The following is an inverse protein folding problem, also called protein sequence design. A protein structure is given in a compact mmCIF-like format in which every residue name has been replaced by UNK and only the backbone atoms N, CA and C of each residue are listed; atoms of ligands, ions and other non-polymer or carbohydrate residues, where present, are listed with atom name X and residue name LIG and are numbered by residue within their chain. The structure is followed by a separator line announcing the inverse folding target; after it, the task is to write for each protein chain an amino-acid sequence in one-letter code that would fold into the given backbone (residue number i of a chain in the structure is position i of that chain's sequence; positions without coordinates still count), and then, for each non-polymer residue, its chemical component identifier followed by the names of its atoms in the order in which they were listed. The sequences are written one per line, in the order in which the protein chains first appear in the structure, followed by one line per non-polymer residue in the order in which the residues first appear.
data_IF_353791157925
#
_entry.id   IF_353791157925
#
_cell.length_a   1.000
_cell.length_b   1.000
_cell.length_c   1.000
_cell.angle_alpha   90.00
_cell.angle_beta   90.00
_cell.angle_gamma   90.00
#
_symmetry.space_group_name_H-M   'P 1'
#
loop_
_entity.id
_entity.type
_entity.pdbx_description
1 polymer ?
#
# COMPACT_ATOMS: atom_id res chain seq x y z
N UNK A 1 21.90 40.90 -46.52
CA UNK A 1 20.04 40.46 -45.68
C UNK A 1 20.53 39.68 -44.57
N UNK A 2 20.05 40.07 -43.24
CA UNK A 2 20.65 39.46 -42.24
C UNK A 2 19.03 38.40 -41.89
N UNK A 3 19.30 37.20 -41.84
CA UNK A 3 18.02 36.19 -42.07
C UNK A 3 17.96 36.22 -40.51
N UNK A 4 16.47 36.93 -40.26
CA UNK A 4 15.68 37.08 -38.84
C UNK A 4 15.73 35.38 -38.84
N UNK A 5 16.31 34.18 -37.89
CA UNK A 5 16.34 33.40 -38.02
C UNK A 5 15.06 33.09 -37.00
N UNK A 6 13.99 32.91 -37.25
CA UNK A 6 12.64 32.61 -36.10
C UNK A 6 13.23 31.56 -35.06
N UNK A 7 13.93 31.20 -34.54
CA UNK A 7 14.56 30.88 -33.55
C UNK A 7 13.17 30.53 -32.71
N UNK A 8 12.76 29.62 -33.25
CA UNK A 8 11.25 28.33 -31.71
C UNK A 8 12.03 28.43 -30.61
N UNK A 9 11.28 28.80 -29.50
CA UNK A 9 11.61 28.33 -28.44
C UNK A 9 11.30 27.18 -28.49
N UNK A 10 11.53 26.56 -27.35
CA UNK A 10 11.20 24.89 -26.36
C UNK A 10 10.24 25.15 -25.89
N UNK A 11 9.45 23.83 -26.44
CA UNK A 11 8.63 23.66 -25.85
C UNK A 11 8.21 22.98 -24.19
N UNK A 12 9.56 22.38 -24.08
CA UNK A 12 9.16 21.94 -22.45
C UNK A 12 9.11 23.05 -21.10
N UNK A 13 8.46 22.14 -20.35
CA UNK A 13 8.13 22.68 -19.30
C UNK A 13 9.28 22.55 -18.30
N UNK A 14 9.42 23.52 -17.19
CA UNK A 14 9.91 23.67 -16.66
C UNK A 14 9.31 24.06 -14.90
N UNK A 15 9.83 23.35 -14.17
CA UNK A 15 9.53 23.14 -12.26
C UNK A 15 10.28 23.79 -11.46
N UNK A 16 10.19 24.99 -10.99
CA UNK A 16 10.74 25.69 -10.12
C UNK A 16 10.05 25.59 -9.19
N UNK A 17 10.25 25.05 -7.94
CA UNK A 17 9.25 25.07 -6.80
C UNK A 17 8.13 24.77 -7.23
N UNK A 18 6.84 25.97 -6.89
CA UNK A 18 5.34 25.45 -7.84
C UNK A 18 5.35 26.36 -8.64
N UNK A 19 6.01 26.92 -9.50
CA UNK A 19 6.07 27.65 -10.76
C UNK A 19 6.08 26.81 -12.15
N UNK A 20 4.84 26.67 -12.44
CA UNK A 20 5.64 25.97 -13.72
C UNK A 20 5.63 27.18 -15.26
N UNK A 21 6.78 26.82 -15.58
CA UNK A 21 6.60 27.69 -16.91
C UNK A 21 7.74 27.28 -18.33
N UNK A 22 7.73 28.09 -19.59
CA UNK A 22 8.41 27.16 -20.80
C UNK A 22 9.74 27.81 -20.74
N UNK A 23 10.05 26.74 -21.50
CA UNK A 23 11.97 26.69 -21.07
C UNK A 23 12.26 27.98 -22.48
N UNK A 24 12.80 29.29 -22.27
CA UNK A 24 13.27 29.91 -22.47
C UNK A 24 14.61 29.93 -23.97
N UNK A 25 14.88 28.82 -24.22
CA UNK A 25 15.77 28.13 -25.26
C UNK A 25 15.67 28.31 -26.67
N UNK A 26 16.52 28.28 -27.25
CA UNK A 26 16.24 27.96 -28.73
C UNK A 26 16.14 26.58 -28.74
N UNK A 27 15.07 26.08 -29.70
CA UNK A 27 15.12 24.86 -29.91
C UNK A 27 16.65 24.24 -31.06
N UNK A 28 16.81 23.15 -31.36
CA UNK A 28 17.86 22.83 -31.59
C UNK A 28 16.54 22.51 -33.54
N UNK A 29 17.41 22.37 -34.45
CA UNK A 29 16.97 22.15 -35.60
C UNK A 29 16.58 21.17 -36.20
N UNK A 30 14.87 21.05 -36.26
CA UNK A 30 14.06 20.43 -37.41
C UNK A 30 13.27 19.25 -35.28
N UNK A 31 13.66 20.26 -34.23
CA UNK A 31 12.95 19.59 -32.87
C UNK A 31 12.41 20.86 -32.02
N UNK A 32 11.10 20.50 -31.73
CA UNK A 32 10.78 21.17 -30.84
C UNK A 32 11.13 21.85 -29.68
N UNK A 33 12.47 21.00 -29.05
CA UNK A 33 13.08 21.21 -27.67
C UNK A 33 14.55 22.12 -28.00
N UNK A 34 15.08 22.37 -27.01
CA UNK A 34 16.35 22.46 -27.03
C UNK A 34 17.21 21.29 -26.90
N UNK A 35 18.42 21.03 -27.37
CA UNK A 35 19.36 20.68 -26.92
C UNK A 35 19.08 19.20 -25.82
N UNK A 36 19.41 20.62 -24.49
CA UNK A 36 18.80 19.94 -22.97
C UNK A 36 17.88 18.61 -22.95
N UNK A 37 16.66 19.74 -23.04
CA UNK A 37 15.15 18.92 -22.81
C UNK A 37 15.17 18.12 -24.00
N UNK A 38 15.76 17.64 -25.21
CA UNK A 38 15.66 16.84 -26.31
C UNK A 38 16.53 15.71 -25.85
N UNK A 39 17.55 15.81 -24.83
CA UNK A 39 18.21 14.57 -24.31
C UNK A 39 17.63 13.80 -22.88
N UNK A 40 16.69 15.40 -22.44
CA UNK A 40 16.21 14.62 -21.16
C UNK A 40 14.54 13.92 -21.28
N UNK A 41 13.90 14.22 -22.69
CA UNK A 41 13.10 13.70 -23.24
C UNK A 41 13.61 12.45 -23.33
N UNK A 42 14.49 12.24 -24.06
CA UNK A 42 15.04 10.86 -24.29
C UNK A 42 15.45 9.67 -22.95
N UNK A 43 15.97 10.28 -21.99
CA UNK A 43 16.67 9.62 -21.23
C UNK A 43 15.57 9.39 -20.27
N UNK A 44 14.31 10.55 -19.81
CA UNK A 44 12.78 10.06 -18.91
C UNK A 44 11.81 9.07 -20.17
N UNK A 45 11.87 8.82 -21.26
CA UNK A 45 11.44 8.00 -22.71
C UNK A 45 11.39 6.79 -21.72
N UNK A 46 13.10 6.38 -22.51
CA UNK A 46 13.77 5.47 -21.79
C UNK A 46 13.50 4.64 -20.42
N UNK A 47 13.48 5.71 -19.81
CA UNK A 47 13.51 5.43 -18.25
C UNK A 47 11.91 5.07 -17.77
N UNK A 48 11.09 5.69 -18.26
CA UNK A 48 9.67 5.08 -17.91
C UNK A 48 9.21 3.78 -18.78
N UNK A 49 10.02 3.85 -20.00
CA UNK A 49 9.54 2.14 -20.83
C UNK A 49 10.27 1.16 -19.98
N UNK A 50 11.72 1.25 -19.46
CA UNK A 50 11.87 0.29 -19.00
C UNK A 50 10.93 -0.24 -17.24
N UNK A 51 10.68 1.25 -16.35
CA UNK A 51 10.25 0.61 -15.72
C UNK A 51 8.72 -0.08 -16.31
N UNK A 52 8.06 0.08 -16.88
CA UNK A 52 6.66 -0.42 -17.48
C UNK A 52 7.03 -1.78 -17.86
N UNK A 53 8.20 -1.96 -18.82
CA UNK A 53 9.15 -4.13 -18.63
C UNK A 53 9.15 -4.27 -17.33
N UNK A 54 9.77 -3.62 -16.21
CA UNK A 54 10.10 -4.34 -14.39
C UNK A 54 8.23 -4.71 -14.65
N UNK A 55 7.82 -3.83 -14.39
CA UNK A 55 6.03 -4.60 -14.30
C UNK A 55 5.74 -5.87 -15.24
N UNK A 56 6.18 -5.36 -16.25
CA UNK A 56 5.43 -6.73 -17.04
C UNK A 56 6.05 -8.29 -16.55
N UNK A 57 7.16 -7.73 -16.41
CA UNK A 57 8.25 -8.81 -16.03
C UNK A 57 7.91 -9.26 -14.70
N UNK A 58 7.28 -8.74 -14.01
CA UNK A 58 6.88 -9.23 -12.07
C UNK A 58 6.15 -10.82 -12.27
N UNK A 59 6.90 -11.52 -10.84
CA UNK A 59 6.44 -12.44 -11.27
C UNK A 59 4.82 -12.94 -10.02
N UNK A 60 4.08 -13.15 -11.29
CA UNK A 60 2.78 -13.16 -10.54
C UNK A 60 2.27 -15.02 -9.79
N UNK A 61 3.21 -15.59 -9.76
CA UNK A 61 3.62 -16.75 -8.81
C UNK A 61 3.34 -16.18 -7.19
N UNK A 62 4.07 -14.22 -6.96
CA UNK A 62 4.15 -13.53 -5.74
C UNK A 62 2.74 -13.44 -5.21
N UNK A 63 1.77 -13.66 -5.82
CA UNK A 63 0.73 -12.92 -5.75
C UNK A 63 -0.57 -13.50 -5.29
N UNK A 64 -1.41 -13.50 -4.91
CA UNK A 64 -2.82 -14.42 -5.13
C UNK A 64 -4.08 -12.95 -5.82
N UNK A 65 -4.64 -13.54 -6.84
CA UNK A 65 -5.46 -12.61 -7.55
C UNK A 65 -6.75 -12.90 -7.16
N UNK A 66 -7.37 -13.94 -6.37
CA UNK A 66 -8.29 -14.73 -6.05
C UNK A 66 -8.96 -14.45 -4.47
N UNK A 67 -9.88 -13.57 -4.70
CA UNK A 67 -9.84 -12.66 -3.32
C UNK A 67 -10.76 -13.68 -2.50
N UNK A 68 -11.46 -14.60 -3.03
CA UNK A 68 -11.91 -16.35 -2.22
C UNK A 68 -11.24 -17.02 -1.98
N UNK A 69 -9.77 -16.81 -2.62
CA UNK A 69 -9.18 -17.95 -1.85
C UNK A 69 -8.26 -17.13 -1.04
N UNK A 70 -7.72 -16.03 -0.50
CA UNK A 70 -7.69 -14.94 -0.05
C UNK A 70 -8.47 -15.01 1.10
N UNK A 71 -9.80 -14.84 1.03
CA UNK A 71 -10.61 -14.97 2.19
C UNK A 71 -10.60 -16.65 3.03
N UNK A 72 -10.27 -17.47 1.88
CA UNK A 72 -10.37 -19.25 2.57
C UNK A 72 -9.22 -19.55 3.24
N UNK A 73 -8.08 -18.64 2.91
CA UNK A 73 -6.69 -18.94 3.54
C UNK A 73 -6.66 -19.00 5.09
N UNK A 74 -5.77 -19.89 5.85
CA UNK A 74 -5.93 -20.43 7.21
C UNK A 74 -4.54 -19.63 7.75
N UNK A 75 -3.43 -19.44 6.61
CA UNK A 75 -2.09 -19.66 7.01
C UNK A 75 -1.36 -17.87 7.49
N UNK A 76 -0.96 -17.43 8.05
CA UNK A 76 -0.79 -16.24 8.55
C UNK A 76 0.16 -15.99 7.50
N UNK A 77 1.26 -17.17 7.38
CA UNK A 77 2.77 -17.05 6.36
C UNK A 77 2.62 -16.64 4.98
N UNK A 78 1.48 -17.14 4.56
CA UNK A 78 1.21 -17.42 3.25
C UNK A 78 -0.07 -16.03 2.81
N UNK A 79 -0.33 -15.34 4.02
CA UNK A 79 -0.83 -14.22 3.48
C UNK A 79 0.08 -12.49 3.36
N UNK A 80 1.06 -13.46 4.72
CA UNK A 80 2.27 -11.89 4.56
C UNK A 80 2.56 -12.07 3.39
N UNK A 81 3.47 -13.43 2.89
CA UNK A 81 4.20 -13.59 1.28
C UNK A 81 3.07 -13.25 0.20
N UNK A 82 1.88 -13.43 -0.13
CA UNK A 82 0.83 -12.56 -0.71
C UNK A 82 1.20 -10.77 -0.36
N UNK A 83 0.98 -10.47 0.88
CA UNK A 83 1.51 -8.83 1.21
C UNK A 83 2.23 -8.58 0.48
N UNK A 84 3.22 -8.92 0.87
CA UNK A 84 4.76 -8.72 0.39
C UNK A 84 4.83 -8.81 -1.20
N UNK A 85 4.59 -9.85 -1.53
CA UNK A 85 4.25 -9.93 -3.46
C UNK A 85 3.53 -8.59 -3.79
N UNK A 86 2.03 -8.29 -3.09
CA UNK A 86 1.48 -7.34 -3.69
C UNK A 86 2.25 -5.93 -3.03
N UNK A 87 2.74 -5.80 -2.68
CA UNK A 87 3.36 -4.15 -2.24
C UNK A 87 4.58 -4.04 -2.97
N UNK A 88 5.32 -5.09 -3.10
CA UNK A 88 6.30 -4.96 -4.30
C UNK A 88 5.40 -4.45 -5.89
N UNK A 89 4.69 -5.43 -6.48
CA UNK A 89 3.87 -5.09 -7.38
C UNK A 89 3.19 -2.91 -7.34
N UNK A 90 2.67 -2.74 -6.55
CA UNK A 90 2.07 -1.67 -6.13
C UNK A 90 2.89 -0.66 -5.70
N UNK A 91 4.46 -0.58 -5.73
CA UNK A 91 5.52 -0.05 -5.89
C UNK A 91 5.96 0.68 -7.39
N UNK A 92 5.81 -0.59 -8.04
CA UNK A 92 6.40 -1.13 -9.91
C UNK A 92 5.16 -0.34 -10.25
N UNK A 93 3.66 0.17 -9.79
CA UNK A 93 2.27 0.23 -10.59
C UNK A 93 2.89 1.56 -10.69
N UNK A 94 3.20 2.37 -9.10
CA UNK A 94 3.00 3.85 -9.01
C UNK A 94 4.54 4.42 -9.91
N UNK A 95 5.65 3.94 -9.50
CA UNK A 95 6.79 4.01 -10.03
C UNK A 95 6.62 4.44 -11.81
N UNK A 96 5.67 3.28 -12.60
CA UNK A 96 5.51 3.39 -14.02
C UNK A 96 4.62 4.64 -14.19
N UNK A 97 3.48 4.86 -13.03
CA UNK A 97 2.33 5.88 -13.64
C UNK A 97 3.38 7.20 -13.37
N UNK A 98 4.30 7.14 -12.24
CA UNK A 98 5.15 9.08 -11.75
C UNK A 98 6.09 8.94 -12.72
N UNK A 99 6.55 8.36 -13.47
CA UNK A 99 7.69 8.29 -14.53
C UNK A 99 7.06 8.62 -15.91
N UNK A 100 5.86 8.42 -16.26
CA UNK A 100 5.22 8.42 -17.36
C UNK A 100 4.68 10.02 -17.09
N UNK A 101 3.81 10.47 -15.66
CA UNK A 101 3.52 11.70 -15.58
C UNK A 101 4.69 12.64 -16.14
N UNK A 102 5.49 12.13 -15.26
CA UNK A 102 7.01 13.48 -15.37
C UNK A 102 7.59 13.09 -16.95
N UNK A 103 7.29 12.61 -17.53
CA UNK A 103 7.56 12.88 -18.88
C UNK A 103 6.14 13.64 -19.86
N UNK A 104 5.31 13.21 -19.75
CA UNK A 104 3.88 13.50 -19.64
C UNK A 104 3.66 15.15 -20.06
N UNK A 105 3.82 15.34 -18.58
CA UNK A 105 3.26 17.02 -18.02
C UNK A 105 4.60 17.79 -18.68
N UNK A 106 5.81 16.84 -18.63
CA UNK A 106 7.38 18.17 -19.04
C UNK A 106 7.43 18.32 -20.56
N UNK A 107 6.87 17.80 -21.37
CA UNK A 107 7.12 17.74 -22.71
C UNK A 107 5.96 17.60 -23.56
N UNK A 108 4.33 17.46 -23.17
CA UNK A 108 3.39 17.02 -24.24
C UNK A 108 2.19 17.71 -23.33
N UNK A 109 2.57 18.31 -21.93
CA UNK A 109 1.43 18.82 -20.64
C UNK A 109 0.20 18.14 -20.84
N UNK A 110 -1.16 18.40 -21.16
CA UNK A 110 -2.12 17.78 -20.30
C UNK A 110 -2.88 17.00 -21.95
N UNK A 111 -2.16 17.33 -23.09
CA UNK A 111 -2.52 16.99 -24.68
C UNK A 111 -1.73 16.09 -24.80
N UNK A 112 -2.93 15.09 -24.23
CA UNK A 112 -2.50 13.62 -24.21
C UNK A 112 -3.64 12.87 -25.19
N UNK A 113 -3.04 12.27 -26.37
CA UNK A 113 -4.04 11.67 -27.29
C UNK A 113 -4.30 10.68 -26.69
N UNK A 114 -5.73 10.24 -27.31
CA UNK A 114 -7.27 9.14 -26.89
C UNK A 114 -6.17 7.93 -26.12
N UNK A 115 -5.14 7.28 -27.49
CA UNK A 115 -4.12 5.82 -26.67
C UNK A 115 -3.57 5.96 -25.54
N UNK A 116 -2.69 7.41 -25.19
CA UNK A 116 -2.26 7.31 -24.18
C UNK A 116 -3.09 7.31 -22.65
N UNK A 117 -4.39 8.10 -23.02
CA UNK A 117 -4.98 8.53 -22.28
C UNK A 117 -5.60 6.31 -21.88
N UNK A 118 -6.25 6.44 -22.37
CA UNK A 118 -6.52 4.93 -22.22
C UNK A 118 -5.87 4.20 -21.88
N UNK A 119 -4.53 4.14 -22.06
CA UNK A 119 -3.28 3.11 -21.35
C UNK A 119 -3.14 3.91 -20.16
N UNK A 120 -3.22 4.74 -19.40
CA UNK A 120 -3.47 5.59 -18.38
C UNK A 120 -4.04 5.08 -17.51
N UNK A 121 -5.32 5.14 -18.42
CA UNK A 121 -6.33 4.61 -17.26
C UNK A 121 -6.65 3.15 -16.75
N UNK A 122 -6.15 2.31 -17.83
CA UNK A 122 -6.47 0.62 -17.61
C UNK A 122 -4.31 0.72 -16.65
N UNK A 123 -3.83 1.35 -16.22
CA UNK A 123 -2.58 1.03 -15.41
C UNK A 123 -3.29 2.05 -13.99
N UNK A 124 -4.00 2.81 -13.89
CA UNK A 124 -4.62 3.86 -12.86
C UNK A 124 -5.42 2.30 -12.01
N UNK A 125 -6.31 1.82 -12.83
CA UNK A 125 -7.43 0.59 -12.76
C UNK A 125 -6.20 -0.68 -12.09
N UNK A 126 -5.65 -0.95 -12.71
CA UNK A 126 -4.54 -2.51 -12.54
C UNK A 126 -3.95 -1.46 -11.17
N UNK A 127 -3.67 -0.69 -10.71
CA UNK A 127 -3.10 -0.39 -9.61
C UNK A 127 -3.68 -0.48 -8.59
N UNK A 128 -4.89 -0.11 -8.35
CA UNK A 128 -6.69 -0.26 -7.72
C UNK A 128 -6.80 -1.29 -6.98
N UNK A 129 -6.78 -1.97 -8.28
CA UNK A 129 -7.20 -3.44 -7.96
C UNK A 129 -6.17 -4.17 -6.95
N UNK A 130 -4.70 -3.83 -7.39
CA UNK A 130 -3.63 -4.15 -6.76
C UNK A 130 -4.17 -3.87 -4.77
N UNK A 131 -4.26 -2.59 -4.87
CA UNK A 131 -4.91 -2.26 -3.42
C UNK A 131 -5.78 -2.64 -2.84
N UNK A 132 -7.40 -2.64 -3.45
CA UNK A 132 -7.95 -3.43 -3.19
C UNK A 132 -7.64 -5.33 -2.77
N UNK A 133 -6.94 -5.80 -3.50
CA UNK A 133 -6.00 -7.15 -3.24
C UNK A 133 -5.77 -6.90 -1.44
N UNK A 134 -4.66 -5.95 -1.39
CA UNK A 134 -4.38 -5.79 -0.43
C UNK A 134 -5.09 -5.70 0.87
N UNK A 135 -5.73 -5.30 0.79
CA UNK A 135 -6.97 -4.61 1.90
C UNK A 135 -7.56 -6.12 2.35
N UNK A 136 -7.81 -6.97 0.97
CA UNK A 136 -8.32 -8.44 1.79
C UNK A 136 -7.52 -9.24 2.37
N UNK A 137 -6.06 -9.24 2.00
CA UNK A 137 -5.18 -10.00 2.41
C UNK A 137 -4.95 -9.22 4.42
N UNK A 138 -5.17 -7.92 4.23
CA UNK A 138 -4.92 -7.34 5.29
C UNK A 138 -6.36 -7.66 6.51
N UNK A 139 -7.39 -7.34 5.77
CA UNK A 139 -8.41 -8.03 6.47
C UNK A 139 -8.11 -9.40 6.90
N UNK A 140 -8.04 -10.52 6.41
CA UNK A 140 -7.82 -11.45 6.22
C UNK A 140 -7.08 -11.94 7.46
N UNK A 141 -5.88 -11.36 6.83
CA UNK A 141 -5.09 -11.71 8.51
C UNK A 141 -4.87 -11.33 9.77
N UNK A 142 -5.98 -9.87 10.14
CA UNK A 142 -6.46 -9.40 11.13
C UNK A 142 -7.60 -10.64 11.80
N UNK A 143 -8.17 -11.09 10.78
CA UNK A 143 -9.35 -11.88 11.05
C UNK A 143 -8.41 -13.58 11.90
N UNK A 144 -7.67 -13.77 11.23
CA UNK A 144 -6.55 -15.01 12.00
C UNK A 144 -6.03 -14.89 13.89
N UNK A 145 -5.42 -13.41 13.35
CA UNK A 145 -5.09 -13.08 14.53
C UNK A 145 -5.83 -12.70 15.78
N UNK A 146 -7.17 -12.19 15.48
CA UNK A 146 -8.43 -11.67 16.98
C UNK A 146 -8.87 -12.90 16.82
N UNK A 147 -8.95 -14.04 15.92
CA UNK A 147 -9.39 -15.51 16.72
C UNK A 147 -8.30 -16.03 17.43
N UNK A 148 -7.22 -16.01 17.28
CA UNK A 148 -6.41 -17.02 17.85
C UNK A 148 -6.04 -15.94 19.41
N UNK A 149 -6.24 -14.79 19.26
CA UNK A 149 -6.01 -13.66 20.65
C UNK A 149 -7.39 -14.12 21.43
N UNK A 150 -8.39 -14.36 20.89
CA UNK A 150 -9.62 -14.68 21.54
C UNK A 150 -10.02 -16.01 22.18
N UNK A 151 -9.49 -17.12 21.45
CA UNK A 151 -9.38 -18.76 21.88
C UNK A 151 -8.32 -18.56 22.92
N UNK A 152 -6.83 -17.51 23.11
CA UNK A 152 -6.27 -17.53 24.31
C UNK A 152 -6.81 -17.40 25.87
N UNK A 153 -7.73 -15.94 25.17
CA UNK A 153 -8.29 -15.11 26.15
C UNK A 153 -9.24 -16.11 26.95
N UNK A 154 -10.14 -16.86 26.48
CA UNK A 154 -10.91 -18.19 26.77
C UNK A 154 -10.78 -18.95 27.87
N UNK A 155 -9.14 -19.99 26.82
CA UNK A 155 -8.90 -20.40 27.69
C UNK A 155 -8.34 -19.94 28.62
N UNK A 156 -7.77 -18.87 28.53
CA UNK A 156 -6.73 -18.29 30.33
C UNK A 156 -8.17 -17.97 31.18
N UNK A 157 -9.34 -17.30 30.89
CA UNK A 157 -10.67 -17.62 31.62
C UNK A 157 -11.26 -19.01 32.02
N UNK A 158 -11.28 -19.92 31.58
CA UNK A 158 -11.54 -21.08 32.33
C UNK A 158 -10.18 -21.99 33.20
N UNK A 159 -9.13 -21.43 32.82
CA UNK A 159 -8.03 -22.18 33.62
C UNK A 159 -8.28 -21.08 35.07
N UNK A 160 -8.70 -19.99 35.00
CA UNK A 160 -8.96 -18.94 36.37
C UNK A 160 -10.06 -19.98 37.13
N UNK A 161 -11.27 -19.35 36.80
CA UNK A 161 -12.46 -20.04 37.19
C UNK A 161 -12.16 -21.19 38.00
N UNK A 162 -11.30 -22.31 37.11
CA UNK A 162 -11.07 -24.10 37.41
C UNK A 162 -10.13 -23.84 38.82
N UNK A 163 -9.18 -22.71 39.01
CA UNK A 163 -8.27 -22.83 40.22
C UNK A 163 -9.53 -21.94 41.36
N UNK A 164 -10.27 -21.09 41.15
CA UNK A 164 -11.44 -20.76 42.42
C UNK A 164 -11.63 -22.10 42.59
N UNK A 165 -12.34 -22.51 42.14
CA UNK A 165 -13.05 -23.84 42.81
C UNK A 165 -12.19 -24.65 43.08
N UNK A 166 -11.09 -25.08 42.94
CA UNK A 166 -10.29 -26.01 43.61
C UNK A 166 -10.09 -25.28 44.75
N UNK A 167 -9.64 -23.54 45.27
CA UNK A 167 -9.53 -23.22 46.63
C UNK A 167 -10.59 -22.57 47.36
N UNK A 168 -12.07 -22.78 47.02
CA UNK A 168 -13.18 -21.99 47.79
C UNK A 168 -13.24 -23.56 48.37
N UNK A 169 -12.97 -24.96 48.23
CA UNK A 169 -13.41 -26.33 48.88
C UNK A 169 -12.62 -26.15 50.55
N UNK A 170 -12.24 -24.79 51.45
CA UNK A 170 -12.20 -25.37 52.83
C UNK A 170 -13.39 -24.81 53.31
N UNK A 171 -14.44 -25.39 53.31
CA UNK A 171 -15.68 -25.58 54.64
C UNK A 171 -14.78 -25.39 56.05
N UNK A 172 -15.03 -24.42 56.46
CA UNK A 172 -14.97 -24.47 57.92
C UNK A 172 -15.71 -24.90 58.96
N UNK A 173 -16.13 -26.38 58.96
CA UNK A 173 -16.67 -26.46 60.21
C UNK A 173 -16.06 -26.53 61.12
N UNK A 174 -16.55 -25.11 61.64
CA UNK A 174 -16.39 -25.37 63.15
C UNK A 174 -17.47 -24.79 64.01
N UNK A 175 -18.46 -25.68 64.61
CA UNK A 175 -19.54 -25.61 64.94
C UNK A 175 -18.87 -25.73 66.89
N UNK A 176 -19.08 -24.28 67.52
CA UNK A 176 -19.01 -24.23 68.80
C UNK A 176 -20.34 -23.21 69.57
N UNK A 177 -21.38 -23.88 69.70
CA UNK A 177 -22.22 -23.40 71.10
C UNK A 177 -21.22 -23.44 71.87
N UNK A 178 -21.54 -21.82 72.73
CA UNK A 178 -21.67 -22.19 73.77
C UNK A 178 -22.43 -21.03 74.71
N UNK A 179 -24.33 -21.72 74.80
CA UNK A 179 -24.88 -20.71 75.97
C UNK A 179 -24.34 -20.98 77.49
N UNK A 180 -23.38 -20.35 78.11
CA UNK A 180 -23.83 -19.97 79.66
C UNK A 180 -24.27 -19.04 80.23
N UNK A 181 -25.33 -18.85 80.56
CA UNK A 181 -25.40 -17.51 81.58
C UNK A 181 -24.52 -17.20 83.24
N UNK A 182 -23.91 -16.37 83.35
CA UNK A 182 -24.57 -16.05 84.77
C UNK A 182 -24.12 -14.50 85.16
N UNK A 183 -24.77 -14.76 86.12
CA UNK A 183 -25.12 -13.07 86.82
C UNK A 183 -24.71 -12.33 87.94
N UNK A 184 -23.83 -10.98 87.59
CA UNK A 184 -24.01 -9.95 89.04
C UNK A 184 -22.74 -9.96 89.96
N UNK A 185 -22.71 -8.80 90.67
CA UNK A 185 -22.72 -7.85 90.90
C UNK A 185 -22.23 -7.04 91.19
N UNK A 186 -21.60 -5.37 90.77
CA UNK A 186 -21.86 -4.34 91.41
C UNK A 186 -20.21 -4.07 90.90
#
# INVERSE_FOLDING_TARGET
MADAKNTKKCQATVFDMDKQFLCRRATLDGHPWCKRHNEERIKLYVGYKARQKKLEQFDERRICSNTATIRACKSLEQLRAWYDGLKDKLVLYNRCIDARAMHTERFYGNDMDWGHQTFWDRLTEERDDIKELIAYVEFRANELILKDALAWVEERRTLMTKREEVHGGCSDDGSSDNSDAEARPR
#
